data_IF_592965271539
#
_entry.id   IF_592965271539
#
_cell.length_a   1.000
_cell.length_b   1.000
_cell.length_c   1.000
_cell.angle_alpha   90.00
_cell.angle_beta   90.00
_cell.angle_gamma   90.00
#
_symmetry.space_group_name_H-M   'P 1'
#
loop_
_entity.id
_entity.type
_entity.pdbx_description
1 polymer ?
#
# COMPACT_ATOMS: atom_id res chain seq x y z
N UNK A 1 -15.88 -0.14 5.55
CA UNK A 1 -14.91 0.61 6.65
C UNK A 1 -14.74 1.43 5.52
N UNK A 2 -13.96 1.33 4.59
CA UNK A 2 -13.53 2.63 3.55
C UNK A 2 -15.11 3.53 2.37
N UNK A 3 -16.02 3.33 2.76
CA UNK A 3 -16.97 4.15 2.09
C UNK A 3 -17.10 5.24 1.69
N UNK A 4 -16.55 5.89 2.73
CA UNK A 4 -16.87 7.43 3.56
C UNK A 4 -15.83 8.04 3.09
N UNK A 5 -14.46 7.48 2.34
CA UNK A 5 -13.22 7.83 2.09
C UNK A 5 -13.57 8.77 1.00
N UNK A 6 -12.75 9.44 0.44
CA UNK A 6 -12.58 10.40 -0.99
C UNK A 6 -12.15 9.34 -2.07
N UNK A 7 -12.29 9.17 -2.94
CA UNK A 7 -11.98 8.57 -4.20
C UNK A 7 -10.59 8.57 -4.12
N UNK A 8 -9.96 9.68 -3.88
CA UNK A 8 -8.42 10.02 -4.19
C UNK A 8 -7.86 8.82 -3.26
N UNK A 9 -8.22 8.71 -1.96
CA UNK A 9 -7.57 7.84 -0.70
C UNK A 9 -8.31 6.59 -0.62
N UNK A 10 -8.96 5.89 -1.81
CA UNK A 10 -9.66 4.31 -1.23
C UNK A 10 -9.17 3.80 -1.61
N UNK A 11 -8.07 4.32 -2.60
CA UNK A 11 -6.79 2.94 -2.58
C UNK A 11 -5.72 2.75 -1.69
N UNK A 12 -5.86 4.00 -1.50
CA UNK A 12 -4.05 4.29 -0.03
C UNK A 12 -4.58 4.91 0.54
N UNK A 13 -5.82 4.37 1.67
CA UNK A 13 -5.80 4.72 2.89
C UNK A 13 -4.80 5.55 3.87
N UNK A 14 -3.90 4.71 4.27
CA UNK A 14 -2.66 5.36 4.70
C UNK A 14 -1.82 6.36 4.32
N UNK A 15 -2.10 7.38 3.23
CA UNK A 15 -1.75 8.14 2.45
C UNK A 15 -2.74 9.17 2.75
N UNK A 16 -3.63 9.22 3.22
CA UNK A 16 -4.90 9.60 3.80
C UNK A 16 -4.60 10.84 4.72
N UNK A 17 -4.59 12.46 4.34
CA UNK A 17 -4.57 13.13 6.27
C UNK A 17 -5.61 13.03 7.57
N UNK A 18 -4.57 13.12 8.62
CA UNK A 18 -5.42 12.45 9.73
C UNK A 18 -6.76 13.08 10.28
N UNK A 19 -7.33 14.03 9.10
CA UNK A 19 -8.63 15.32 8.89
C UNK A 19 -9.59 13.57 8.75
N UNK A 20 -9.46 13.67 7.47
CA UNK A 20 -10.00 12.84 6.67
C UNK A 20 -10.17 11.27 6.87
N UNK A 21 -9.27 10.73 7.41
CA UNK A 21 -9.27 9.30 8.57
C UNK A 21 -10.31 9.27 9.41
N UNK A 22 -10.26 10.60 10.20
CA UNK A 22 -11.44 10.89 11.57
C UNK A 22 -12.38 10.65 10.68
N UNK A 23 -12.59 11.99 9.63
CA UNK A 23 -14.05 11.86 9.07
C UNK A 23 -14.63 10.70 8.74
N UNK A 24 -13.73 10.06 8.04
CA UNK A 24 -14.42 8.56 7.61
C UNK A 24 -13.98 7.34 8.50
N UNK A 25 -14.21 7.57 9.64
CA UNK A 25 -13.67 6.56 10.63
C UNK A 25 -13.05 5.74 10.39
N UNK A 26 -12.01 6.18 9.61
CA UNK A 26 -10.85 4.81 9.79
C UNK A 26 -9.51 5.20 10.51
N UNK A 27 -9.24 3.94 11.53
CA UNK A 27 -8.08 4.11 12.50
C UNK A 27 -6.96 2.93 12.00
N UNK A 28 -5.83 3.52 11.54
CA UNK A 28 -4.64 3.00 10.96
C UNK A 28 -4.33 1.90 12.00
N UNK A 29 -4.07 0.90 11.51
CA UNK A 29 -3.56 -0.29 12.54
C UNK A 29 -4.98 -0.76 13.48
N UNK A 30 -5.78 -0.61 13.63
CA UNK A 30 -6.97 -0.95 14.32
C UNK A 30 -8.05 -1.93 13.21
N UNK A 31 -8.85 -0.47 12.58
CA UNK A 31 -9.80 -0.84 11.82
C UNK A 31 -9.57 -1.19 10.41
N UNK A 32 -8.66 -0.53 10.04
CA UNK A 32 -7.53 -0.71 8.86
C UNK A 32 -5.84 -1.24 8.81
N UNK A 33 -5.31 -2.06 8.79
CA UNK A 33 -4.19 -2.02 8.61
C UNK A 33 -3.59 -1.25 7.89
N UNK A 34 -2.16 -0.94 8.64
CA UNK A 34 -1.25 -0.11 8.03
C UNK A 34 -0.18 -0.84 6.58
N UNK A 35 -0.11 -0.71 5.39
CA UNK A 35 0.90 -1.41 4.91
C UNK A 35 1.80 -1.91 5.28
N UNK A 36 1.96 -3.38 4.98
CA UNK A 36 2.92 -4.93 5.52
C UNK A 36 3.97 -4.55 4.99
N UNK A 37 4.09 -3.92 3.42
CA UNK A 37 5.21 -3.71 3.11
C UNK A 37 5.43 -2.31 2.15
N UNK A 38 6.69 -1.63 1.47
CA UNK A 38 6.71 -1.06 0.94
C UNK A 38 7.16 -1.07 -0.50
N UNK A 39 6.03 -1.08 -1.10
CA UNK A 39 5.62 -1.62 -2.65
C UNK A 39 6.68 -1.37 -3.78
N UNK A 40 7.23 -0.15 -3.25
CA UNK A 40 8.58 0.00 -4.51
C UNK A 40 9.44 -0.46 -3.80
N UNK A 41 10.29 -0.80 -2.83
CA UNK A 41 11.16 -1.56 -2.49
C UNK A 41 10.82 -3.18 -2.91
N UNK A 42 9.86 -3.19 -2.43
CA UNK A 42 9.33 -4.86 -2.33
C UNK A 42 9.31 -4.95 -3.91
N UNK A 43 8.83 -4.44 -4.98
CA UNK A 43 9.12 -4.44 -6.18
C UNK A 43 10.79 -4.64 -6.96
N UNK A 44 11.30 -3.61 -6.49
CA UNK A 44 12.69 -4.03 -6.87
C UNK A 44 13.28 -4.79 -6.51
N UNK A 45 13.01 -5.67 -5.45
CA UNK A 45 14.07 -6.74 -4.51
C UNK A 45 13.20 -7.80 -5.65
N UNK A 46 12.17 -7.80 -5.94
CA UNK A 46 11.78 -9.19 -6.46
C UNK A 46 12.25 -8.92 -8.15
N UNK A 47 12.10 -8.03 -9.07
CA UNK A 47 13.00 -7.62 -9.99
C UNK A 47 14.67 -8.07 -10.36
N UNK A 48 15.42 -7.74 -9.04
CA UNK A 48 16.31 -7.82 -8.65
C UNK A 48 16.65 -9.81 -8.53
N UNK A 49 15.92 -10.62 -7.87
CA UNK A 49 16.08 -11.77 -7.66
C UNK A 49 15.48 -12.55 -9.30
N UNK A 50 14.56 -11.82 -9.99
CA UNK A 50 13.79 -12.61 -11.32
C UNK A 50 14.82 -12.33 -12.21
N UNK A 51 15.60 -11.13 -12.44
CA UNK A 51 16.84 -10.88 -13.18
C UNK A 51 18.17 -12.03 -13.29
N UNK A 52 18.09 -12.63 -12.24
CA UNK A 52 18.96 -13.76 -12.15
C UNK A 52 18.47 -14.94 -12.79
N UNK A 53 17.21 -15.22 -12.43
CA UNK A 53 16.63 -16.55 -13.22
C UNK A 53 16.24 -16.40 -14.50
N UNK A 54 15.94 -15.33 -15.24
CA UNK A 54 15.89 -14.53 -16.48
C UNK A 54 17.73 -14.44 -16.88
N UNK A 55 18.38 -13.90 -16.60
CA UNK A 55 19.71 -14.21 -17.57
C UNK A 55 20.17 -15.48 -17.65
N UNK A 56 19.82 -16.79 -17.01
CA UNK A 56 20.28 -18.33 -16.69
C UNK A 56 19.19 -18.62 -17.93
N UNK A 57 17.92 -18.20 -18.44
CA UNK A 57 16.88 -18.99 -19.43
C UNK A 57 17.02 -18.25 -20.96
N UNK A 58 17.75 -17.22 -21.00
CA UNK A 58 18.22 -16.46 -22.68
C UNK A 58 19.74 -17.30 -22.89
#
# INVERSE_FOLDING_TARGET
QLAQLNSKHIHAPWTAPPLELAAAGVTLGENYPRPIIQHDIARQRTLERYSVVKKIAE
#
